data_IF_429092266760
#
_entry.id   IF_429092266760
#
_cell.length_a   1.000
_cell.length_b   1.000
_cell.length_c   1.000
_cell.angle_alpha   90.00
_cell.angle_beta   90.00
_cell.angle_gamma   90.00
#
_symmetry.space_group_name_H-M   'P 1'
#
loop_
_entity.id
_entity.type
_entity.pdbx_description
1 polymer ?
#
# COMPACT_ATOMS: atom_id res chain seq x y z
N UNK A 1 -7.54 -25.33 35.65
CA UNK A 1 -7.00 -24.04 35.26
C UNK A 1 -5.57 -24.40 33.76
N UNK A 2 -6.29 -23.72 32.52
CA UNK A 2 -5.95 -24.01 31.59
C UNK A 2 -4.58 -23.05 31.07
N UNK A 3 -3.18 -23.39 31.76
CA UNK A 3 -2.22 -22.51 31.00
C UNK A 3 -2.48 -22.85 29.35
N UNK A 4 -2.58 -22.00 28.89
CA UNK A 4 -2.56 -21.18 27.28
C UNK A 4 -0.88 -21.10 27.23
N UNK A 5 -0.15 -22.19 26.57
CA UNK A 5 0.72 -22.03 26.01
C UNK A 5 1.09 -20.91 25.68
N UNK A 6 2.37 -19.96 26.49
CA UNK A 6 3.00 -19.20 25.56
C UNK A 6 3.76 -19.40 24.50
N UNK A 7 3.57 -18.82 23.82
CA UNK A 7 3.85 -19.15 22.19
C UNK A 7 5.49 -18.95 22.33
N UNK A 8 6.55 -19.52 22.14
CA UNK A 8 7.49 -19.17 21.86
C UNK A 8 8.61 -18.23 20.92
N UNK A 9 9.59 -17.43 21.57
CA UNK A 9 9.94 -16.17 20.57
C UNK A 9 10.30 -17.57 19.68
N UNK A 10 10.90 -18.61 19.78
CA UNK A 10 11.19 -19.27 18.21
C UNK A 10 9.74 -20.04 17.53
N UNK A 11 8.49 -20.28 17.83
CA UNK A 11 7.66 -20.30 17.13
C UNK A 11 7.51 -19.30 16.09
N UNK A 12 7.86 -18.16 17.13
CA UNK A 12 6.64 -16.83 16.11
C UNK A 12 8.08 -16.83 15.17
N UNK A 13 9.20 -16.84 15.60
CA UNK A 13 10.61 -16.42 14.96
C UNK A 13 10.41 -17.61 13.53
N UNK A 14 10.34 -18.78 13.47
CA UNK A 14 10.14 -19.87 12.86
C UNK A 14 8.48 -19.50 12.04
N UNK A 15 7.34 -19.23 12.11
CA UNK A 15 6.62 -18.73 11.27
C UNK A 15 6.44 -17.62 10.61
N UNK A 16 7.11 -16.33 11.06
CA UNK A 16 8.04 -15.07 10.53
C UNK A 16 8.24 -15.33 9.46
N UNK A 17 9.70 -16.69 9.65
CA UNK A 17 10.78 -16.66 8.45
C UNK A 17 9.97 -17.66 7.09
N UNK A 18 9.34 -18.85 7.71
CA UNK A 18 8.29 -19.24 6.83
C UNK A 18 7.37 -18.04 6.04
N UNK A 19 6.77 -17.13 6.63
CA UNK A 19 5.59 -16.54 5.99
C UNK A 19 6.74 -15.50 4.95
N UNK A 20 7.97 -14.88 5.50
CA UNK A 20 9.01 -14.58 4.23
C UNK A 20 9.14 -15.40 3.04
N UNK A 21 9.89 -16.42 3.53
CA UNK A 21 10.16 -17.28 2.08
C UNK A 21 8.96 -17.86 1.41
N UNK A 22 7.75 -17.80 1.92
CA UNK A 22 6.70 -18.05 0.98
C UNK A 22 6.31 -16.94 -0.01
N UNK A 23 6.58 -15.87 0.76
CA UNK A 23 6.36 -14.39 -0.12
C UNK A 23 7.11 -14.44 -0.93
N UNK A 24 8.72 -14.94 -0.44
CA UNK A 24 9.69 -14.57 -1.95
C UNK A 24 9.53 -15.33 -3.12
N UNK A 25 9.01 -16.93 -2.49
CA UNK A 25 9.15 -17.64 -3.59
C UNK A 25 8.18 -17.65 -4.91
N UNK A 26 6.70 -17.01 -4.25
CA UNK A 26 5.52 -16.43 -4.79
C UNK A 26 6.15 -15.31 -5.97
N UNK A 27 7.06 -14.17 -4.94
CA UNK A 27 7.28 -13.40 -5.90
C UNK A 27 8.12 -13.10 -7.38
N UNK A 28 9.26 -14.35 -6.60
CA UNK A 28 10.28 -14.58 -7.89
C UNK A 28 9.92 -15.68 -8.87
N UNK A 29 9.66 -16.68 -8.55
CA UNK A 29 9.01 -17.87 -8.89
C UNK A 29 7.87 -17.35 -10.31
N UNK A 30 7.01 -16.89 -9.81
CA UNK A 30 5.67 -16.38 -10.81
C UNK A 30 5.56 -15.36 -11.25
N UNK A 31 6.70 -14.65 -11.04
CA UNK A 31 6.76 -13.44 -11.98
C UNK A 31 7.63 -13.65 -13.38
N UNK A 32 7.57 -14.92 -13.71
CA UNK A 32 8.27 -15.10 -14.30
C UNK A 32 7.14 -15.40 -16.19
N UNK A 33 6.43 -15.98 -15.44
CA UNK A 33 5.23 -16.43 -16.33
C UNK A 33 3.59 -16.01 -15.72
N UNK A 34 4.15 -14.69 -15.26
CA UNK A 34 2.38 -14.49 -14.61
C UNK A 34 1.40 -13.62 -16.09
N UNK A 35 0.29 -14.63 -15.58
CA UNK A 35 -0.73 -14.16 -16.29
C UNK A 35 -1.18 -12.28 -15.75
N UNK A 36 -2.28 -11.85 -16.35
CA UNK A 36 -2.71 -10.56 -15.63
C UNK A 36 -2.98 -10.54 -14.49
N UNK A 37 -3.85 -11.30 -14.34
CA UNK A 37 -4.24 -11.61 -12.60
C UNK A 37 -3.08 -11.91 -11.81
N UNK A 38 -2.38 -12.86 -12.36
CA UNK A 38 -1.15 -13.11 -11.25
C UNK A 38 -0.20 -11.64 -11.15
N UNK A 39 -0.11 -10.70 -12.37
CA UNK A 39 0.59 -9.82 -12.07
C UNK A 39 -0.11 -8.92 -11.00
N UNK A 40 -1.34 -8.75 -10.96
CA UNK A 40 -1.73 -7.71 -10.36
C UNK A 40 -1.95 -8.37 -8.49
N UNK A 41 -1.61 -9.91 -8.40
CA UNK A 41 -1.36 -10.55 -6.98
C UNK A 41 0.01 -10.50 -6.54
N UNK A 42 0.44 -9.97 -7.67
CA UNK A 42 2.29 -9.67 -7.25
C UNK A 42 2.66 -8.41 -6.86
N UNK A 43 1.54 -7.85 -7.34
CA UNK A 43 2.38 -5.99 -6.96
C UNK A 43 1.29 -6.33 -5.61
N UNK A 44 0.23 -6.75 -4.95
CA UNK A 44 -0.42 -7.16 -3.73
C UNK A 44 0.64 -7.49 -2.59
N UNK A 45 1.06 -8.83 -2.70
CA UNK A 45 1.62 -9.42 -2.42
C UNK A 45 3.57 -8.91 -2.07
N UNK A 46 3.61 -7.75 -2.78
CA UNK A 46 5.18 -7.00 -2.90
C UNK A 46 4.73 -5.98 -1.78
N UNK A 47 3.39 -5.29 -1.94
CA UNK A 47 2.63 -4.35 -1.14
C UNK A 47 3.04 -4.74 0.33
N UNK A 48 2.41 -6.21 0.79
CA UNK A 48 2.14 -7.36 1.81
C UNK A 48 3.57 -7.07 2.59
N UNK A 49 4.57 -7.37 1.63
CA UNK A 49 5.99 -7.87 2.16
C UNK A 49 6.85 -6.51 2.83
N UNK A 50 6.46 -5.11 1.84
CA UNK A 50 6.52 -3.88 2.67
C UNK A 50 6.01 -3.45 3.85
N UNK A 51 4.73 -3.74 3.79
CA UNK A 51 4.12 -3.30 5.16
C UNK A 51 4.44 -4.31 6.15
N UNK A 52 4.48 -5.73 6.29
CA UNK A 52 5.85 -6.70 7.35
C UNK A 52 6.47 -6.32 8.03
N UNK A 53 7.72 -5.80 6.79
CA UNK A 53 8.80 -4.50 7.17
C UNK A 53 8.76 -3.51 8.12
N UNK A 54 7.96 -2.53 7.42
CA UNK A 54 8.07 -1.23 7.56
C UNK A 54 6.80 -1.12 9.10
N UNK A 55 5.73 -1.94 8.86
CA UNK A 55 4.92 -1.46 9.68
C UNK A 55 4.79 -2.50 10.63
N UNK A 56 5.17 -3.54 10.74
CA UNK A 56 5.28 -4.81 11.83
C UNK A 56 5.91 -5.07 12.41
N UNK A 57 7.45 -5.40 11.45
CA UNK A 57 8.87 -5.24 12.35
C UNK A 57 9.41 -3.89 12.41
N UNK A 58 8.99 -2.64 11.82
CA UNK A 58 9.12 -1.40 12.41
C UNK A 58 10.99 -1.36 11.92
N UNK A 59 10.74 -1.95 10.79
CA UNK A 59 12.44 -1.79 9.85
C UNK A 59 12.69 -0.33 9.67
N UNK A 60 13.47 0.51 9.66
CA UNK A 60 13.67 1.58 9.22
C UNK A 60 13.52 1.99 7.45
N UNK A 61 12.59 2.90 7.54
CA UNK A 61 12.58 2.93 5.55
C UNK A 61 14.12 3.56 5.12
N UNK A 62 14.76 4.16 5.95
CA UNK A 62 16.37 4.67 5.53
C UNK A 62 17.05 3.32 5.04
N UNK A 63 16.86 2.37 5.61
CA UNK A 63 17.57 0.73 5.28
C UNK A 63 17.50 0.62 3.67
N UNK A 64 18.67 0.07 3.30
CA UNK A 64 18.93 -0.59 1.88
C UNK A 64 17.31 -1.23 1.65
N UNK A 65 17.65 -2.67 2.47
CA UNK A 65 16.15 -3.74 2.22
C UNK A 65 15.17 -3.04 1.95
N UNK A 66 14.73 -2.09 2.80
CA UNK A 66 13.59 -1.55 2.96
C UNK A 66 13.09 -1.04 1.00
N UNK A 67 14.55 0.19 0.86
CA UNK A 67 14.50 0.77 -0.40
C UNK A 67 14.15 0.08 -1.47
N UNK A 68 14.96 -1.21 -1.24
CA UNK A 68 14.79 -2.23 -2.74
C UNK A 68 13.46 -2.79 -2.51
N UNK A 69 12.65 -3.22 -1.57
CA UNK A 69 11.65 -3.48 -1.63
C UNK A 69 10.57 -2.91 -2.16
N UNK A 70 10.61 -1.57 -1.99
CA UNK A 70 9.26 -0.29 -2.58
C UNK A 70 9.84 -0.30 -3.95
N UNK A 71 11.21 -0.46 -4.24
CA UNK A 71 11.88 -0.43 -5.31
C UNK A 71 10.88 -1.16 -6.56
N UNK A 72 10.80 -2.46 -6.24
CA UNK A 72 10.36 -3.55 -6.93
C UNK A 72 8.95 -4.01 -6.57
N UNK A 73 8.28 -3.30 -5.54
CA UNK A 73 6.66 -2.77 -5.64
C UNK A 73 6.58 -1.82 -6.41
N UNK A 74 7.46 -1.04 -6.88
CA UNK A 74 6.78 -0.27 -7.73
C UNK A 74 7.39 -0.20 -9.22
N UNK A 75 8.45 -1.33 -9.54
CA UNK A 75 8.31 -1.61 -10.71
C UNK A 75 7.13 -3.08 -10.88
N UNK A 76 6.83 -3.88 -10.11
CA UNK A 76 5.89 -4.57 -10.08
C UNK A 76 4.68 -3.74 -10.39
N UNK A 77 4.01 -2.70 -9.95
CA UNK A 77 3.09 -2.12 -10.04
C UNK A 77 3.48 -1.37 -11.53
N UNK A 78 4.26 -0.99 -11.96
CA UNK A 78 4.11 0.04 -13.32
C UNK A 78 4.18 -1.35 -14.18
N UNK A 79 4.65 -2.53 -14.04
CA UNK A 79 4.81 -3.41 -15.07
C UNK A 79 3.14 -4.39 -15.23
N UNK A 80 2.08 -4.24 -13.78
CA UNK A 80 1.13 -4.43 -13.87
C UNK A 80 0.20 -3.29 -15.12
N UNK A 81 0.15 -2.10 -14.64
CA UNK A 81 -0.30 -1.08 -15.23
C UNK A 81 -0.43 -1.07 -17.09
N UNK A 82 0.58 -1.55 -17.29
CA UNK A 82 0.95 -1.76 -18.98
C UNK A 82 -0.36 -2.71 -19.16
N UNK A 83 -0.87 -3.29 -18.65
CA UNK A 83 -2.05 -4.34 -19.04
C UNK A 83 -3.31 -3.46 -18.72
N UNK A 84 -4.03 -3.08 -19.72
CA UNK A 84 -4.96 -2.26 -19.43
C UNK A 84 -6.39 -3.03 -18.68
N UNK A 85 -6.78 -1.88 -17.86
CA UNK A 85 -8.04 -2.47 -17.22
C UNK A 85 -7.65 -3.70 -16.17
N UNK A 86 -6.28 -3.60 -15.49
CA UNK A 86 -6.14 -4.82 -14.95
C UNK A 86 -6.44 -4.35 -13.08
N UNK A 87 -6.75 -2.77 -12.79
CA UNK A 87 -7.60 -2.53 -11.57
C UNK A 87 -8.50 -1.99 -11.63
N UNK A 88 -9.48 -2.49 -12.36
CA UNK A 88 -11.02 -1.96 -12.89
C UNK A 88 -11.55 -3.02 -11.76
N UNK A 89 -12.73 -2.05 -10.91
CA UNK A 89 -13.41 -2.78 -9.84
C UNK A 89 -12.17 -3.01 -8.53
N UNK A 90 -10.98 -2.87 -8.44
CA UNK A 90 -9.76 -3.53 -7.21
C UNK A 90 -9.59 -2.07 -6.96
N UNK A 91 -9.90 -0.43 -6.55
CA UNK A 91 -9.58 0.73 -6.43
C UNK A 91 -9.36 0.36 -4.74
N UNK A 92 -9.91 0.23 -4.39
CA UNK A 92 -9.18 -0.62 -2.48
C UNK A 92 -7.54 -0.97 -2.51
N UNK A 93 -7.54 -1.88 -3.66
CA UNK A 93 -6.60 -3.11 -3.43
C UNK A 93 -5.46 -2.03 -3.99
N UNK A 94 -5.60 -1.34 -5.18
CA UNK A 94 -4.55 -0.15 -5.45
C UNK A 94 -4.27 0.84 -4.68
N UNK A 95 -5.71 1.39 -4.23
CA UNK A 95 -4.95 2.88 -2.99
C UNK A 95 -4.45 2.03 -1.68
N UNK A 96 -4.74 1.12 -1.42
CA UNK A 96 -3.87 0.09 -0.33
C UNK A 96 -2.97 0.34 -0.89
N UNK A 97 -2.16 -0.48 -1.89
CA UNK A 97 -0.99 -0.57 -2.53
C UNK A 97 0.37 0.64 -2.76
N UNK A 98 -0.81 1.53 -2.76
CA UNK A 98 0.15 2.97 -3.02
C UNK A 98 0.28 3.53 -1.81
N UNK A 99 -0.71 3.41 -0.99
CA UNK A 99 -0.81 4.06 0.62
C UNK A 99 0.50 3.55 1.44
N UNK A 100 0.59 1.91 1.23
CA UNK A 100 1.83 1.06 1.41
C UNK A 100 3.07 1.69 1.08
N UNK A 101 2.96 1.86 -0.60
CA UNK A 101 4.41 2.43 -1.16
C UNK A 101 4.67 3.72 -0.27
N UNK A 102 3.53 4.82 0.46
CA UNK A 102 3.87 5.88 0.76
C UNK A 102 4.49 5.76 2.21
N UNK A 103 4.09 4.69 2.78
CA UNK A 103 4.68 4.59 4.36
C UNK A 103 5.94 3.98 4.18
N UNK A 104 6.17 3.32 2.95
CA UNK A 104 7.97 2.64 2.98
C UNK A 104 8.85 3.06 2.52
N UNK A 105 8.28 4.05 1.84
CA UNK A 105 9.46 4.95 0.96
C UNK A 105 9.99 5.98 2.03
N UNK A 106 9.43 6.09 2.75
CA UNK A 106 10.14 7.01 4.13
C UNK A 106 10.10 8.78 3.35
N UNK A 107 10.95 9.18 3.03
CA UNK A 107 11.27 10.56 2.55
C UNK A 107 11.79 10.48 1.06
N UNK A 108 12.18 9.98 0.70
CA UNK A 108 12.81 8.97 -0.97
C UNK A 108 11.91 9.91 -2.06
N UNK A 109 11.93 9.88 -3.07
CA UNK A 109 11.65 10.08 -4.45
C UNK A 109 10.43 9.11 -4.66
N UNK A 110 10.61 8.23 -4.06
CA UNK A 110 9.67 6.88 -4.52
C UNK A 110 8.54 7.35 -4.02
N UNK A 111 7.86 8.40 -2.29
CA UNK A 111 7.28 8.59 -1.91
C UNK A 111 6.15 9.71 -2.81
N UNK A 112 6.81 10.68 -3.31
CA UNK A 112 6.21 11.42 -4.20
C UNK A 112 5.28 10.79 -5.33
N UNK A 113 6.15 9.75 -6.02
CA UNK A 113 5.38 8.80 -7.23
C UNK A 113 4.24 8.46 -6.75
N UNK A 114 4.53 7.53 -5.46
CA UNK A 114 3.26 7.18 -4.81
C UNK A 114 2.13 7.97 -4.50
N UNK A 115 2.17 8.94 -3.97
CA UNK A 115 1.23 10.24 -3.31
C UNK A 115 0.62 10.80 -4.72
N UNK A 116 1.61 10.56 -5.86
CA UNK A 116 0.71 11.90 -6.76
C UNK A 116 -0.26 10.77 -7.68
N UNK A 117 -0.10 9.26 -7.14
CA UNK A 117 -1.12 8.46 -8.21
C UNK A 117 -2.03 8.51 -7.63
N UNK A 118 -1.92 7.77 -6.03
CA UNK A 118 -3.08 7.81 -4.70
C UNK A 118 -3.93 8.52 -5.03
N UNK A 119 -3.61 10.15 -5.01
CA UNK A 119 -4.52 11.23 -5.67
C UNK A 119 -5.43 11.23 -6.49
N UNK A 120 -4.72 11.17 -7.81
CA UNK A 120 -5.35 10.63 -8.83
C UNK A 120 -6.21 9.57 -8.69
N UNK A 121 -6.36 8.36 -7.90
CA UNK A 121 -7.06 7.29 -7.71
C UNK A 121 -8.54 7.76 -7.08
N UNK A 122 -8.02 8.83 -5.72
CA UNK A 122 -9.12 9.08 -5.58
C UNK A 122 -9.81 10.59 -5.74
N UNK A 123 -9.15 11.32 -6.83
CA UNK A 123 -10.25 12.41 -7.65
C UNK A 123 -10.98 11.73 -8.67
N UNK A 124 -10.77 10.51 -8.75
CA UNK A 124 -11.74 9.53 -10.46
C UNK A 124 -12.51 9.21 -9.00
N UNK A 125 -12.19 8.71 -7.99
CA UNK A 125 -13.40 7.96 -7.07
C UNK A 125 -13.98 9.18 -6.48
N UNK A 126 -14.16 10.22 -5.97
CA UNK A 126 -14.51 11.77 -5.99
C UNK A 126 -15.84 11.97 -6.90
N UNK A 127 -14.98 11.67 -8.27
CA UNK A 127 -16.19 12.33 -9.47
C UNK A 127 -17.19 11.18 -9.83
N UNK A 128 -16.48 9.73 -9.19
CA UNK A 128 -17.76 8.72 -9.74
C UNK A 128 -19.11 8.66 -7.90
N UNK A 129 -18.19 9.40 -6.57
CA UNK A 129 -19.51 8.88 -5.85
C UNK A 129 -19.61 10.20 -4.72
N UNK A 130 -20.66 10.22 -4.62
CA UNK A 130 -21.19 11.31 -3.20
C UNK A 130 -20.29 11.85 -2.53
N UNK A 131 -19.65 13.10 -2.47
CA UNK A 131 -19.33 13.64 -1.18
C UNK A 131 -18.55 12.86 -0.17
N UNK A 132 -19.83 12.49 0.77
CA UNK A 132 -20.19 11.86 1.52
C UNK A 132 -19.60 10.90 1.95
N UNK A 133 -19.44 10.16 1.06
CA UNK A 133 -18.37 8.48 0.43
C UNK A 133 -17.33 8.95 -0.14
N UNK A 134 -16.59 9.95 -0.24
CA UNK A 134 -15.62 9.83 -0.27
C UNK A 134 -15.01 11.09 0.72
N UNK A 135 -15.47 10.35 2.04
CA UNK A 135 -14.38 11.14 3.05
C UNK A 135 -13.24 10.19 3.83
N UNK A 136 -12.94 10.64 4.61
CA UNK A 136 -11.17 10.21 5.63
C UNK A 136 -11.29 8.73 5.97
N UNK A 137 -12.48 9.08 6.60
CA UNK A 137 -13.11 8.00 7.51
C UNK A 137 -13.30 6.73 6.70
N UNK A 138 -14.14 6.67 5.30
CA UNK A 138 -13.98 5.27 4.70
C UNK A 138 -12.83 5.03 3.66
N UNK A 139 -11.54 6.36 3.74
CA UNK A 139 -10.60 5.53 2.65
C UNK A 139 -9.91 4.63 4.12
N UNK A 140 -9.91 5.60 5.45
CA UNK A 140 -9.44 4.53 6.78
C UNK A 140 -9.70 3.11 6.91
N UNK A 141 -11.13 3.20 6.73
CA UNK A 141 -11.85 1.56 6.74
C UNK A 141 -11.61 0.77 5.36
N UNK A 142 -11.24 1.49 4.64
CA UNK A 142 -11.05 0.59 3.21
C UNK A 142 -9.70 0.16 3.26
N UNK A 143 -8.70 1.06 3.72
CA UNK A 143 -7.37 0.82 4.25
C UNK A 143 -7.00 -0.65 5.26
N UNK A 144 -7.69 -0.26 6.12
CA UNK A 144 -8.17 -1.25 7.34
C UNK A 144 -8.50 -2.36 7.13
N UNK A 145 -9.38 -2.55 6.01
CA UNK A 145 -9.75 -4.03 5.53
C UNK A 145 -9.11 -5.06 4.94
N UNK A 146 -7.55 -4.06 4.46
CA UNK A 146 -6.37 -4.92 4.34
C UNK A 146 -5.65 -5.59 5.42
N UNK A 147 -4.74 -4.16 5.87
CA UNK A 147 -3.71 -4.02 7.16
C UNK A 147 -3.54 -3.11 7.81
N UNK A 148 -3.52 -2.96 8.93
CA UNK A 148 -3.68 -1.45 9.41
C UNK A 148 -2.84 -1.45 11.05
N UNK A 149 -2.25 -0.28 11.24
CA UNK A 149 -1.60 -0.32 12.47
C UNK A 149 -1.37 1.34 13.02
N UNK A 150 -2.25 1.48 14.34
CA UNK A 150 -2.52 3.11 14.28
C UNK A 150 -1.77 4.08 14.24
N UNK A 151 -0.08 3.29 15.15
CA UNK A 151 0.70 4.29 15.41
C UNK A 151 1.51 4.35 14.33
N UNK A 152 1.81 3.73 12.78
CA UNK A 152 2.17 4.42 11.44
C UNK A 152 1.18 4.86 10.77
N UNK A 153 -0.17 4.15 10.33
CA UNK A 153 -0.73 4.73 9.60
C UNK A 153 -1.79 5.39 9.43
N UNK A 154 -1.88 6.03 10.65
CA UNK A 154 -2.56 7.20 11.18
C UNK A 154 -1.99 8.97 10.61
N UNK A 155 -0.89 8.95 11.12
CA UNK A 155 -0.23 10.06 10.40
C UNK A 155 0.45 10.31 9.15
N UNK A 156 0.13 9.47 8.55
CA UNK A 156 0.40 9.09 6.63
C UNK A 156 -0.95 9.14 6.22
N UNK A 157 -2.09 8.84 7.15
CA UNK A 157 -3.38 9.14 6.20
C UNK A 157 -4.00 10.59 6.38
N UNK A 158 -3.27 11.48 7.92
CA UNK A 158 -3.74 12.61 7.79
C UNK A 158 -2.49 13.67 7.02
N UNK A 159 -1.63 13.19 6.77
CA UNK A 159 -0.97 13.98 5.98
C UNK A 159 -1.17 14.11 4.21
N UNK A 160 -1.59 12.54 3.79
CA UNK A 160 -2.44 12.65 2.72
C UNK A 160 -3.76 12.95 2.83
N UNK A 161 -4.50 12.71 3.50
CA UNK A 161 -5.55 13.71 3.26
C UNK A 161 -6.01 15.07 3.49
N UNK A 162 -5.04 15.75 4.15
CA UNK A 162 -4.98 17.08 4.30
C UNK A 162 -4.07 17.66 2.98
N UNK A 163 -3.04 16.93 2.26
CA UNK A 163 -2.55 17.62 0.75
C UNK A 163 -4.01 17.26 -0.30
N UNK A 164 -4.48 16.69 -0.20
CA UNK A 164 -5.77 16.36 -1.26
C UNK A 164 -6.49 17.51 -0.86
N UNK A 165 -6.97 17.15 -0.03
CA UNK A 165 -7.79 18.74 0.28
C UNK A 165 -7.55 19.94 0.18
N UNK A 166 -6.26 20.41 0.00
CA UNK A 166 -5.37 21.69 0.20
C UNK A 166 -5.80 21.89 -1.78
N UNK A 167 -5.50 20.47 -2.40
CA UNK A 167 -5.54 20.54 -3.87
C UNK A 167 -6.92 20.44 -4.40
N UNK A 168 -7.66 20.02 -3.93
CA UNK A 168 -9.15 20.00 -4.50
C UNK A 168 -9.48 21.64 -4.09
N UNK A 169 -9.46 21.87 -3.07
CA UNK A 169 -9.82 24.18 -2.77
C UNK A 169 -9.12 24.42 -4.17
N UNK A 170 -7.53 24.48 -4.50
CA UNK A 170 -6.82 25.18 -5.10
C UNK A 170 -7.23 24.96 -6.41
N UNK A 171 -7.81 24.00 -6.89
CA UNK A 171 -8.56 24.00 -8.02
C UNK A 171 -9.62 24.44 -8.34
N UNK A 172 -10.48 24.43 -7.51
CA UNK A 172 -11.78 25.22 -7.13
C UNK A 172 -11.71 26.31 -7.20
N UNK A 173 -10.50 27.19 -6.66
CA UNK A 173 -10.33 28.92 -6.96
C UNK A 173 -9.95 28.91 -8.42
N UNK A 174 -9.40 28.06 -9.00
CA UNK A 174 -8.65 28.51 -10.71
C UNK A 174 -9.86 28.47 -11.60
N UNK A 175 -10.61 27.73 -11.24
CA UNK A 175 -12.21 27.47 -12.66
C UNK A 175 -12.71 28.61 -12.30
N UNK A 176 -12.89 29.43 -11.59
CA UNK A 176 -14.15 30.55 -11.37
C UNK A 176 -13.32 32.11 -11.81
N UNK A 177 -12.27 32.01 -12.85
CA UNK A 177 -11.48 32.90 -12.56
C UNK A 177 -11.55 32.59 -14.54
#
# INVERSE_FOLDING_TARGET
MNHAGAVSADDIRIVMNTADSSILHFLYVERRTATPVQKRFLVLVAAAHVFLYVVLREIPTTGHMIRLLVARMRAALDDADSIALIWVSHDAALLWILFVGIVGSGATEDRQWFASRLHKVLDRAGDVLPPERCNRETLEQMLAGFLWRDERCLPVLEEIWGSHTQQQSTHTYSAVK
#
